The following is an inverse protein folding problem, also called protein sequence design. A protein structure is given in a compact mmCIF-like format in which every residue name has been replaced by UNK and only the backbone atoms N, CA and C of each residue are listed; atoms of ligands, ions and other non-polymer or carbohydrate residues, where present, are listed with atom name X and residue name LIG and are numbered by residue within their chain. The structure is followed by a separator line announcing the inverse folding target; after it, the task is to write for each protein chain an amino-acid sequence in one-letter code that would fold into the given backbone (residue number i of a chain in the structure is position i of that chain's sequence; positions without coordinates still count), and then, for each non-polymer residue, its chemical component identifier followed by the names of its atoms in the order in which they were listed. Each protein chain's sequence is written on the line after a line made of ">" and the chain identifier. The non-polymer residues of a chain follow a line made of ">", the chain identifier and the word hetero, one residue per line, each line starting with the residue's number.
data_IF_911887801479
#
_entry.id   IF_911887801479
#
_cell.length_a   1.000
_cell.length_b   1.000
_cell.length_c   1.000
_cell.angle_alpha   90.00
_cell.angle_beta   90.00
_cell.angle_gamma   90.00
#
_symmetry.space_group_name_H-M   'P 1'
#
loop_
_entity.id
_entity.type
_entity.pdbx_description
1 polymer ?
#
# COMPACT_ATOMS: atom_id res chain seq x y z
N UNK A 1 28.30 48.72 -49.29
CA UNK A 1 29.49 47.62 -48.62
C UNK A 1 28.85 46.45 -49.11
N UNK A 2 29.43 45.84 -49.85
CA UNK A 2 29.36 44.56 -50.51
C UNK A 2 30.34 43.59 -49.85
N UNK A 3 29.07 42.42 -49.32
CA UNK A 3 29.29 41.59 -48.32
C UNK A 3 30.27 40.46 -49.43
N UNK A 4 31.22 39.81 -49.01
CA UNK A 4 31.73 38.74 -49.20
C UNK A 4 30.94 37.56 -49.40
N UNK A 5 30.64 36.69 -50.98
CA UNK A 5 29.73 35.72 -51.14
C UNK A 5 30.20 34.86 -50.61
N UNK A 6 31.41 34.28 -49.66
CA UNK A 6 32.27 33.59 -49.01
C UNK A 6 31.13 33.23 -47.35
N UNK A 7 30.40 34.26 -47.20
CA UNK A 7 29.92 34.23 -45.79
C UNK A 7 28.14 34.00 -46.23
N UNK A 8 28.00 33.93 -47.19
CA UNK A 8 26.51 33.40 -47.68
C UNK A 8 25.78 31.92 -48.26
N UNK A 9 27.29 31.49 -49.23
CA UNK A 9 27.32 29.96 -49.43
C UNK A 9 27.98 28.91 -48.19
N UNK A 10 26.31 28.81 -47.72
CA UNK A 10 26.78 27.29 -46.54
C UNK A 10 27.59 26.73 -46.85
N UNK A 11 29.00 26.12 -46.40
CA UNK A 11 30.13 25.48 -46.95
C UNK A 11 29.40 24.19 -46.91
N UNK A 12 29.47 23.94 -48.42
CA UNK A 12 29.29 21.97 -48.39
C UNK A 12 29.68 21.41 -47.46
N UNK A 13 30.69 21.68 -46.66
CA UNK A 13 31.19 21.68 -45.74
C UNK A 13 30.50 21.37 -44.45
N UNK A 14 30.00 22.42 -44.19
CA UNK A 14 28.85 22.26 -43.25
C UNK A 14 27.27 21.44 -43.33
N UNK A 15 26.85 21.42 -44.41
CA UNK A 15 25.69 20.17 -45.31
C UNK A 15 26.11 19.01 -44.67
N UNK A 16 27.84 18.55 -44.74
CA UNK A 16 28.28 17.56 -44.88
C UNK A 16 28.56 17.19 -43.50
N UNK A 17 28.87 17.79 -42.79
CA UNK A 17 28.66 18.28 -41.48
C UNK A 17 27.88 17.71 -40.54
N UNK A 18 26.62 18.21 -41.24
CA UNK A 18 25.33 18.39 -40.13
C UNK A 18 24.82 16.85 -40.96
N UNK A 19 24.46 16.72 -41.52
CA UNK A 19 24.52 15.31 -42.22
C UNK A 19 24.63 14.05 -41.66
N UNK A 20 26.66 14.53 -41.45
CA UNK A 20 26.93 13.22 -40.80
C UNK A 20 26.53 12.85 -39.05
N UNK A 21 26.46 14.18 -38.90
CA UNK A 21 25.85 14.67 -36.93
C UNK A 21 24.70 13.93 -37.08
N UNK A 22 23.31 14.20 -37.83
CA UNK A 22 21.98 14.18 -38.06
C UNK A 22 22.24 12.21 -37.72
N UNK A 23 22.88 11.40 -38.67
CA UNK A 23 22.92 10.24 -38.91
C UNK A 23 23.37 9.36 -37.59
N UNK A 24 25.08 10.18 -37.03
CA UNK A 24 25.67 9.41 -36.18
C UNK A 24 25.30 9.89 -34.81
N UNK A 25 24.45 10.81 -34.32
CA UNK A 25 23.57 10.74 -32.96
C UNK A 25 22.46 9.85 -32.63
N UNK A 26 21.76 9.52 -33.50
CA UNK A 26 20.69 8.73 -33.32
C UNK A 26 21.08 7.14 -33.21
N UNK A 27 21.94 7.07 -33.90
CA UNK A 27 23.21 5.52 -33.79
C UNK A 27 23.58 5.29 -32.46
N UNK A 28 24.24 6.68 -32.31
CA UNK A 28 24.86 6.78 -30.79
C UNK A 28 24.10 6.19 -29.52
N UNK A 29 23.16 7.19 -29.59
CA UNK A 29 22.43 7.20 -28.79
C UNK A 29 21.43 6.10 -28.07
N UNK A 30 21.23 5.29 -29.92
CA UNK A 30 20.40 4.04 -29.89
C UNK A 30 21.39 2.97 -28.83
N UNK A 31 22.95 2.81 -29.57
CA UNK A 31 23.67 1.96 -29.01
C UNK A 31 24.09 2.48 -27.40
N UNK A 32 24.25 3.39 -26.95
CA UNK A 32 24.53 3.94 -25.14
C UNK A 32 22.85 3.47 -24.42
N UNK A 33 21.85 3.50 -25.14
CA UNK A 33 20.66 3.07 -24.54
C UNK A 33 20.64 1.65 -24.40
N UNK A 34 20.66 0.74 -25.15
CA UNK A 34 20.65 -0.28 -25.45
C UNK A 34 22.32 -1.15 -24.17
N UNK A 35 22.98 -0.54 -24.36
CA UNK A 35 24.26 -1.02 -23.87
C UNK A 35 23.60 -0.66 -21.74
N UNK A 36 23.02 0.52 -22.19
CA UNK A 36 22.78 1.45 -20.53
C UNK A 36 21.64 -0.04 -19.86
N UNK A 37 20.40 -0.30 -20.95
CA UNK A 37 19.34 -1.10 -20.39
C UNK A 37 19.73 -2.64 -19.67
N UNK A 38 21.15 -3.33 -20.57
CA UNK A 38 21.97 -4.23 -20.12
C UNK A 38 22.52 -4.40 -18.96
N UNK A 39 23.10 -3.23 -18.20
CA UNK A 39 23.94 -3.05 -17.54
C UNK A 39 23.08 -2.62 -16.10
N UNK A 40 21.53 -2.72 -16.75
CA UNK A 40 20.40 -2.24 -15.39
C UNK A 40 19.70 -3.42 -15.20
N UNK A 41 19.88 -4.73 -15.77
CA UNK A 41 19.77 -5.96 -16.02
C UNK A 41 19.97 -6.78 -15.39
N UNK A 42 21.42 -6.44 -14.56
CA UNK A 42 22.19 -6.98 -14.16
C UNK A 42 22.60 -6.69 -12.89
N UNK A 43 21.89 -5.22 -12.69
CA UNK A 43 21.78 -4.72 -10.95
C UNK A 43 20.21 -4.89 -10.60
N UNK A 44 19.76 -5.08 -11.46
CA UNK A 44 17.98 -5.24 -10.68
C UNK A 44 17.98 -6.95 -10.74
N UNK A 45 18.49 -7.56 -9.93
CA UNK A 45 17.67 -8.86 -8.86
C UNK A 45 16.67 -7.89 -8.03
N UNK A 46 15.51 -7.58 -8.86
CA UNK A 46 14.39 -7.73 -8.02
C UNK A 46 13.91 -9.19 -7.81
N UNK A 47 14.34 -9.78 -6.70
CA UNK A 47 13.87 -11.15 -6.10
C UNK A 47 12.36 -11.42 -6.28
N UNK A 48 12.05 -12.05 -7.34
CA UNK A 48 11.29 -12.67 -8.04
C UNK A 48 12.47 -13.86 -7.56
N UNK A 49 12.32 -14.48 -6.54
CA UNK A 49 12.66 -15.75 -6.37
C UNK A 49 11.86 -16.68 -7.08
N UNK A 50 11.72 -16.99 -8.23
CA UNK A 50 11.43 -18.87 -8.31
C UNK A 50 12.05 -19.35 -7.43
N UNK A 51 11.61 -19.44 -5.78
CA UNK A 51 11.73 -20.63 -5.20
C UNK A 51 10.91 -21.86 -6.00
N UNK A 52 11.36 -23.01 -5.99
CA UNK A 52 10.49 -24.52 -6.30
C UNK A 52 10.08 -25.04 -4.74
N UNK A 53 9.16 -24.09 -4.48
CA UNK A 53 8.41 -24.72 -3.26
C UNK A 53 6.75 -24.75 -3.90
N UNK A 54 5.86 -25.94 -4.24
CA UNK A 54 4.75 -25.87 -4.75
C UNK A 54 3.86 -25.24 -3.67
N UNK A 55 4.11 -24.34 -2.98
CA UNK A 55 2.73 -23.76 -2.03
C UNK A 55 2.19 -22.70 -3.32
N UNK A 56 1.17 -23.65 -3.30
CA UNK A 56 0.03 -22.35 -4.04
C UNK A 56 0.13 -20.99 -3.67
N UNK A 57 -0.08 -20.34 -4.40
CA UNK A 57 0.08 -18.81 -3.97
C UNK A 57 -1.22 -18.63 -4.29
N UNK A 58 -2.03 -18.72 -3.59
CA UNK A 58 -3.16 -18.24 -3.67
C UNK A 58 -3.76 -16.96 -3.55
N UNK A 59 -4.26 -16.10 -4.63
CA UNK A 59 -3.82 -15.09 -4.99
C UNK A 59 -5.59 -14.57 -4.72
N UNK A 60 -5.88 -14.04 -3.42
CA UNK A 60 -7.55 -13.33 -3.18
C UNK A 60 -7.93 -12.43 -3.60
N UNK A 61 -9.54 -12.57 -3.97
CA UNK A 61 -9.84 -11.22 -4.55
C UNK A 61 -9.43 -9.87 -3.81
N UNK A 62 -9.59 -8.66 -4.47
CA UNK A 62 -9.44 -7.30 -3.57
C UNK A 62 -10.52 -6.57 -2.95
N UNK A 63 -11.40 -7.64 -2.24
CA UNK A 63 -12.41 -6.98 -1.82
C UNK A 63 -12.03 -6.78 -0.37
N UNK A 64 -12.30 -5.32 -0.25
CA UNK A 64 -12.48 -4.97 1.34
C UNK A 64 -13.52 -4.70 1.90
N UNK A 65 -13.40 -5.14 3.45
CA UNK A 65 -14.66 -5.47 4.40
C UNK A 65 -14.61 -4.15 5.61
N UNK A 66 -15.56 -3.34 5.40
CA UNK A 66 -16.03 -2.49 6.73
C UNK A 66 -16.05 -2.39 7.65
N UNK A 67 -14.92 -2.17 9.02
CA UNK A 67 -14.89 -2.72 9.86
C UNK A 67 -15.96 -1.59 10.80
N UNK A 68 -16.32 -1.83 12.42
CA UNK A 68 -17.52 -0.92 12.94
C UNK A 68 -16.50 0.37 13.39
N UNK A 69 -15.53 0.16 13.33
CA UNK A 69 -14.33 0.90 13.45
C UNK A 69 -13.82 2.35 12.46
N UNK A 70 -14.65 1.89 11.52
CA UNK A 70 -14.11 2.13 9.92
C UNK A 70 -12.98 1.59 9.41
N UNK A 71 -12.42 1.13 9.57
CA UNK A 71 -10.75 0.53 9.14
C UNK A 71 -11.78 -0.40 8.01
N UNK A 72 -10.84 -0.53 7.20
CA UNK A 72 -10.62 -1.32 5.61
C UNK A 72 -9.82 -2.52 5.69
N UNK A 73 -10.38 -3.95 5.80
CA UNK A 73 -9.71 -5.27 5.78
C UNK A 73 -9.64 -5.58 4.41
N UNK A 74 -8.78 -6.42 4.51
CA UNK A 74 -8.84 -7.19 2.73
C UNK A 74 -8.80 -8.72 3.21
N UNK A 75 -8.42 -9.73 2.13
CA UNK A 75 -8.76 -11.14 2.32
C UNK A 75 -7.36 -11.27 2.28
N UNK A 76 -7.44 -12.70 3.39
CA UNK A 76 -5.90 -13.71 3.46
C UNK A 76 -5.57 -14.60 3.04
N UNK A 77 -4.39 -14.74 2.49
CA UNK A 77 -4.62 -16.31 1.93
C UNK A 77 -4.48 -17.21 3.18
N UNK A 78 -4.61 -18.56 2.93
CA UNK A 78 -4.75 -19.48 1.56
C UNK A 78 -6.00 -19.94 1.96
N UNK A 79 -7.58 -19.42 2.58
CA UNK A 79 -8.87 -19.13 1.98
C UNK A 79 -9.66 -17.87 1.70
N UNK A 80 -8.80 -17.37 1.42
CA UNK A 80 -8.92 -15.96 1.16
C UNK A 80 -10.54 -14.97 1.74
N UNK A 81 -10.19 -15.60 3.77
CA UNK A 81 -11.37 -15.11 4.78
C UNK A 81 -10.90 -13.53 4.77
N UNK A 82 -11.58 -12.79 4.83
CA UNK A 82 -11.33 -11.04 5.53
C UNK A 82 -10.37 -11.57 6.64
N UNK A 83 -9.50 -10.55 6.57
CA UNK A 83 -8.85 -10.23 7.96
C UNK A 83 -9.51 -9.66 9.39
N UNK A 84 -8.99 -10.34 10.83
CA UNK A 84 -9.74 -9.62 11.98
C UNK A 84 -9.63 -8.49 11.51
N UNK A 85 -10.40 -7.28 12.06
CA UNK A 85 -10.65 -6.30 12.31
C UNK A 85 -9.70 -5.93 13.62
N UNK A 86 -9.08 -4.85 13.46
CA UNK A 86 -8.11 -4.28 14.22
C UNK A 86 -8.77 -4.01 15.95
N UNK A 87 -9.74 -3.70 15.85
CA UNK A 87 -10.58 -4.07 17.33
C UNK A 87 -11.51 -5.02 17.88
N UNK A 88 -11.47 -6.24 16.81
CA UNK A 88 -11.50 -7.30 17.39
C UNK A 88 -10.60 -7.93 17.99
N UNK A 89 -9.66 -7.39 18.90
CA UNK A 89 -9.36 -8.04 19.76
C UNK A 89 -10.54 -8.88 20.48
N UNK A 90 -10.59 -9.96 20.46
CA UNK A 90 -11.16 -11.24 20.94
C UNK A 90 -10.56 -11.19 22.34
N UNK A 91 -11.43 -10.66 23.43
CA UNK A 91 -10.66 -10.74 24.78
C UNK A 91 -10.88 -12.52 24.90
N UNK A 92 -9.93 -12.99 24.47
CA UNK A 92 -9.89 -14.48 25.47
C UNK A 92 -9.59 -14.32 27.14
N UNK A 93 -11.00 -13.70 27.61
CA UNK A 93 -11.21 -13.07 28.64
C UNK A 93 -13.10 -13.61 29.10
N UNK A 94 -13.04 -14.61 29.76
CA UNK A 94 -14.33 -14.93 30.31
C UNK A 94 -14.98 -13.67 30.82
N UNK A 95 -16.23 -12.94 30.00
CA UNK A 95 -16.32 -11.88 30.60
C UNK A 95 -17.35 -12.02 31.77
N UNK A 96 -17.11 -11.56 32.87
CA UNK A 96 -18.52 -11.46 33.94
C UNK A 96 -19.07 -10.40 34.23
N UNK A 97 -20.50 -10.53 34.94
CA UNK A 97 -21.27 -9.42 34.71
C UNK A 97 -20.85 -8.85 35.89
N UNK A 98 -20.77 -7.33 35.75
CA UNK A 98 -20.07 -6.15 36.85
C UNK A 98 -20.87 -6.38 38.03
N UNK A 99 -20.24 -6.68 39.19
CA UNK A 99 -20.95 -6.03 40.43
C UNK A 99 -21.83 -5.66 40.71
N UNK A 100 -22.13 -4.74 39.88
CA UNK A 100 -23.56 -3.33 40.36
C UNK A 100 -24.30 -3.39 38.97
N UNK A 101 -24.23 -4.43 38.57
CA UNK A 101 -25.36 -4.45 37.07
C UNK A 101 -24.76 -3.01 36.48
N UNK A 102 -23.92 -2.38 36.54
CA UNK A 102 -24.04 -0.89 35.48
C UNK A 102 -22.76 -0.79 35.12
N UNK A 103 -22.73 -0.28 33.70
CA UNK A 103 -21.25 0.42 33.81
C UNK A 103 -20.78 1.49 32.82
N UNK A 104 -20.21 2.43 33.71
CA UNK A 104 -20.17 3.88 33.72
C UNK A 104 -18.98 4.59 32.45
N UNK A 105 -19.77 4.86 31.45
CA UNK A 105 -18.50 5.40 30.39
C UNK A 105 -18.69 7.06 29.61
N UNK A 106 -19.18 7.06 30.98
CA UNK A 106 -19.06 9.11 30.66
C UNK A 106 -17.60 9.64 31.08
N UNK A 107 -17.01 9.88 30.14
CA UNK A 107 -15.87 10.46 30.10
C UNK A 107 -15.43 11.57 30.64
N UNK A 108 -14.63 10.89 32.09
CA UNK A 108 -14.63 11.95 33.05
C UNK A 108 -13.68 12.64 32.95
N UNK A 109 -13.26 13.96 33.97
CA UNK A 109 -11.88 14.57 33.92
C UNK A 109 -10.70 14.15 33.20
N UNK A 110 -10.47 12.67 33.49
CA UNK A 110 -9.40 12.20 33.21
C UNK A 110 -9.70 10.95 32.10
N UNK A 111 -9.26 10.78 31.16
CA UNK A 111 -9.41 10.03 29.97
C UNK A 111 -8.62 8.62 30.21
N UNK A 112 -9.02 8.27 31.22
CA UNK A 112 -9.04 6.65 31.45
C UNK A 112 -9.93 5.75 30.88
N UNK A 113 -9.55 4.98 29.43
CA UNK A 113 -10.62 3.93 28.80
C UNK A 113 -11.17 2.83 29.60
N UNK A 114 -12.32 3.21 30.29
CA UNK A 114 -12.71 1.86 30.82
C UNK A 114 -12.48 0.59 29.44
N UNK A 115 -12.29 -0.25 30.05
CA UNK A 115 -12.05 -1.88 28.67
C UNK A 115 -13.69 -2.00 28.93
N UNK A 116 -14.05 -2.02 29.71
CA UNK A 116 -15.62 -2.53 29.74
C UNK A 116 -16.67 -1.40 29.29
N UNK A 117 -16.08 -0.22 28.13
CA UNK A 117 -17.10 0.44 27.65
C UNK A 117 -16.75 0.00 26.10
N UNK A 118 -15.91 -0.99 25.68
CA UNK A 118 -15.92 -1.45 24.04
C UNK A 118 -17.29 -2.00 23.95
N UNK A 119 -17.52 -2.13 22.82
CA UNK A 119 -18.58 -2.16 21.95
C UNK A 119 -19.22 -3.93 22.32
N UNK A 120 -17.87 -4.52 22.20
CA UNK A 120 -18.32 -5.86 22.32
C UNK A 120 -18.77 -6.22 24.03
N UNK A 121 -18.03 -5.88 24.89
CA UNK A 121 -18.70 -6.23 26.43
C UNK A 121 -19.63 -5.22 26.43
N UNK A 122 -20.90 -4.60 25.92
CA UNK A 122 -21.70 -4.20 26.18
C UNK A 122 -22.98 -4.87 25.61
N UNK A 123 -22.54 -5.31 24.09
CA UNK A 123 -23.32 -6.11 23.88
C UNK A 123 -23.34 -7.29 24.20
N UNK A 124 -22.54 -7.93 24.42
CA UNK A 124 -22.29 -9.53 25.61
C UNK A 124 -22.79 -9.05 27.13
N UNK A 125 -23.13 -7.94 28.00
CA UNK A 125 -23.68 -8.12 28.67
C UNK A 125 -25.10 -7.71 28.89
N UNK A 126 -25.64 -6.99 27.68
CA UNK A 126 -27.04 -6.90 27.75
C UNK A 126 -27.73 -8.07 27.34
N UNK A 127 -26.63 -9.32 26.62
CA UNK A 127 -27.38 -10.30 26.11
C UNK A 127 -27.75 -11.34 27.92
N UNK A 128 -26.38 -11.36 28.45
CA UNK A 128 -26.02 -12.34 29.48
C UNK A 128 -26.18 -11.98 30.88
N UNK A 129 -26.45 -10.74 31.02
CA UNK A 129 -26.61 -9.76 32.07
C UNK A 129 -27.95 -9.51 32.43
N UNK A 130 -28.80 -10.03 33.72
CA UNK A 130 -29.99 -9.50 33.63
C UNK A 130 -30.51 -8.03 34.76
N UNK A 131 -31.05 -7.33 33.88
CA UNK A 131 -30.73 -5.59 34.36
C UNK A 131 -29.83 -4.96 34.72
N UNK A 132 -28.90 -5.11 33.39
CA UNK A 132 -27.67 -4.07 33.20
C UNK A 132 -28.07 -3.03 32.41
N UNK A 133 -27.63 -2.08 32.96
CA UNK A 133 -27.68 -0.50 32.21
C UNK A 133 -26.12 0.03 32.03
N UNK A 134 -26.34 0.77 30.90
CA UNK A 134 -25.20 1.78 30.55
C UNK A 134 -25.37 3.03 31.12
N UNK A 135 -24.74 3.51 31.50
CA UNK A 135 -24.72 5.29 31.99
C UNK A 135 -23.23 5.57 31.26
N UNK A 136 -23.83 6.64 30.20
CA UNK A 136 -23.24 7.39 29.35
C UNK A 136 -22.70 8.81 30.25
#
# INVERSE_FOLDING_TARGET
>A
MVLPKELTTVTTFSKILALLLFITLPILAFVLGASYQKAIDDSQSIVLTPTPTPTEEVACTMDAKICPDGASVGRVPPNCEFEACPNEETPSTEYECPPGNYVNCMPGPIKSKNPDCSAAYIQWAESNCPGFEVVY
#
